data_IF_087369692987
#
_entry.id   IF_087369692987
#
_cell.length_a   1.000
_cell.length_b   1.000
_cell.length_c   1.000
_cell.angle_alpha   90.00
_cell.angle_beta   90.00
_cell.angle_gamma   90.00
#
_symmetry.space_group_name_H-M   'P 1'
#
loop_
_entity.id
_entity.type
_entity.pdbx_description
1 polymer ?
#
# COMPACT_ATOMS: atom_id res chain seq x y z
N UNK A 1 26.90 -3.16 -2.45
CA UNK A 1 25.61 -2.54 -2.00
C UNK A 1 24.97 -2.07 -3.62
N UNK A 2 23.47 -2.46 -3.80
CA UNK A 2 23.38 -2.13 -5.20
C UNK A 2 23.03 -1.15 -6.12
N UNK A 3 22.96 0.12 -5.08
CA UNK A 3 23.90 1.60 -6.20
C UNK A 3 25.02 1.38 -7.04
N UNK A 4 25.65 0.25 -6.58
CA UNK A 4 27.28 0.13 -7.62
C UNK A 4 26.63 -1.03 -8.37
N UNK A 5 25.55 -1.85 -9.11
CA UNK A 5 24.90 -2.67 -9.95
C UNK A 5 23.97 -1.71 -10.92
N UNK A 6 23.29 -0.90 -9.87
CA UNK A 6 21.71 -0.61 -10.73
C UNK A 6 22.20 1.09 -10.22
N UNK A 7 22.82 2.38 -10.40
CA UNK A 7 22.18 3.75 -9.95
C UNK A 7 20.67 4.22 -9.85
N UNK A 8 20.50 4.10 -8.48
CA UNK A 8 18.63 4.65 -8.89
C UNK A 8 19.00 6.09 -7.54
N UNK A 9 17.31 6.70 -7.83
CA UNK A 9 17.31 7.82 -6.84
C UNK A 9 16.89 7.48 -5.21
N UNK A 10 17.85 8.45 -4.53
CA UNK A 10 17.74 8.31 -2.95
C UNK A 10 16.36 9.02 -2.51
N UNK A 11 15.26 9.53 -3.32
CA UNK A 11 14.28 10.70 -3.09
C UNK A 11 12.94 9.75 -2.89
N UNK A 12 12.17 10.07 -1.90
CA UNK A 12 11.57 9.14 -1.29
C UNK A 12 10.33 9.53 -2.45
N UNK A 13 9.77 9.98 -3.00
CA UNK A 13 8.60 10.94 -3.36
C UNK A 13 8.10 9.79 -4.80
N UNK A 14 9.91 9.28 -5.39
CA UNK A 14 9.49 8.50 -6.40
C UNK A 14 10.33 6.88 -6.19
N UNK A 15 10.01 6.68 -4.93
CA UNK A 15 10.60 5.16 -4.38
C UNK A 15 9.30 4.40 -3.86
N UNK A 16 9.01 3.45 -4.55
CA UNK A 16 8.17 2.83 -4.48
C UNK A 16 8.28 1.42 -3.80
N UNK A 17 7.50 0.44 -3.03
CA UNK A 17 7.27 -0.24 -2.44
C UNK A 17 6.20 -0.94 -2.67
N UNK A 18 5.75 -2.51 -3.77
CA UNK A 18 4.69 -2.84 -3.95
C UNK A 18 4.74 -4.27 -3.41
N UNK A 19 3.09 -4.82 -3.02
CA UNK A 19 3.44 -6.09 -2.75
C UNK A 19 1.86 -6.75 -2.50
N UNK A 20 1.75 -7.49 -2.88
CA UNK A 20 0.12 -8.58 -2.38
C UNK A 20 0.07 -9.53 -1.44
N UNK A 21 -1.03 -9.10 -0.50
CA UNK A 21 -1.56 -9.70 0.44
C UNK A 21 -0.44 -9.71 1.88
N UNK A 22 0.55 -10.51 2.63
CA UNK A 22 1.53 -9.94 3.29
C UNK A 22 2.83 -9.04 2.84
N UNK A 23 2.46 -9.14 1.40
CA UNK A 23 3.98 -7.81 0.64
C UNK A 23 3.23 -6.48 0.76
N UNK A 24 2.09 -7.00 0.76
CA UNK A 24 0.98 -5.60 0.92
C UNK A 24 1.15 -5.10 2.22
N UNK A 25 0.79 -5.61 2.88
CA UNK A 25 0.67 -5.61 4.72
C UNK A 25 2.40 -4.85 4.61
N UNK A 26 3.44 -5.36 4.03
CA UNK A 26 4.82 -5.00 4.21
C UNK A 26 5.22 -3.75 3.95
N UNK A 27 4.78 -3.60 2.92
CA UNK A 27 4.78 -2.43 1.62
C UNK A 27 4.21 -1.62 2.79
N UNK A 28 2.84 -0.92 2.84
CA UNK A 28 2.49 -0.39 3.82
C UNK A 28 3.57 0.04 5.13
N UNK A 29 3.92 -1.13 5.80
CA UNK A 29 4.70 -1.04 7.29
C UNK A 29 6.18 -0.20 6.67
N UNK A 30 6.75 -0.68 5.35
CA UNK A 30 7.72 0.04 5.27
C UNK A 30 7.24 1.48 5.23
N UNK A 31 6.60 2.24 4.26
CA UNK A 31 6.38 2.93 4.15
C UNK A 31 5.48 4.18 5.59
N UNK A 32 5.36 3.26 6.49
CA UNK A 32 4.63 4.24 7.34
C UNK A 32 6.11 4.07 8.70
N UNK A 33 6.85 3.49 8.64
CA UNK A 33 8.00 3.11 9.33
C UNK A 33 9.37 3.65 8.91
N UNK A 34 9.73 4.18 7.74
CA UNK A 34 10.40 4.95 6.65
C UNK A 34 10.16 5.51 5.61
N UNK A 35 9.45 6.72 5.92
CA UNK A 35 8.76 7.37 4.81
C UNK A 35 9.80 7.92 4.42
N UNK A 36 10.84 8.68 4.85
CA UNK A 36 12.00 9.48 4.22
C UNK A 36 13.02 8.16 3.06
N UNK A 37 12.60 7.18 3.43
CA UNK A 37 13.06 6.03 1.81
C UNK A 37 11.53 5.71 1.36
N UNK A 38 11.02 5.22 1.96
CA UNK A 38 9.61 4.71 1.05
C UNK A 38 8.64 5.80 1.13
N UNK A 39 8.45 6.57 -0.37
CA UNK A 39 7.28 7.46 0.05
C UNK A 39 6.04 7.16 -1.15
N UNK A 40 6.55 5.80 -1.47
CA UNK A 40 5.34 5.23 -2.83
C UNK A 40 5.49 4.11 -2.02
N UNK A 41 3.81 3.88 -1.50
CA UNK A 41 3.14 2.11 -1.62
C UNK A 41 2.12 1.96 -2.40
N UNK A 42 2.27 0.63 -3.38
CA UNK A 42 1.28 -0.35 -4.30
C UNK A 42 0.93 -1.51 -3.14
N UNK A 43 -0.18 -0.98 -2.63
CA UNK A 43 -0.66 -2.89 -1.78
C UNK A 43 -1.90 -2.90 -2.83
N UNK A 44 -1.89 -4.01 -2.75
CA UNK A 44 -3.30 -5.34 -3.24
C UNK A 44 -3.31 -6.05 -2.53
N UNK A 45 -4.61 -6.40 -2.39
CA UNK A 45 -5.15 -7.14 -1.06
C UNK A 45 -4.38 -7.75 -0.11
N UNK A 46 -4.28 -6.11 0.72
CA UNK A 46 -3.42 -6.42 2.16
C UNK A 46 -4.06 -6.88 3.36
N UNK A 47 -3.09 -7.50 3.69
CA UNK A 47 -3.57 -8.63 4.95
C UNK A 47 -3.34 -7.30 6.11
N UNK A 48 -4.44 -6.39 6.27
CA UNK A 48 -4.66 -5.81 7.37
C UNK A 48 -5.44 -6.29 8.50
N UNK A 49 -5.69 -7.92 8.30
CA UNK A 49 -6.19 -8.34 9.75
C UNK A 49 -5.48 -9.07 9.99
N UNK A 50 -4.04 -9.23 9.89
CA UNK A 50 -2.85 -9.41 10.71
C UNK A 50 -2.87 -8.82 12.13
N UNK A 51 -2.54 -10.15 13.40
CA UNK A 51 -2.06 -11.14 13.29
C UNK A 51 -3.56 -12.22 13.40
N UNK A 52 -4.73 -11.04 13.28
CA UNK A 52 -6.26 -11.72 13.84
C UNK A 52 -6.83 -13.12 12.51
N UNK A 53 -6.06 -14.01 12.83
CA UNK A 53 -7.09 -15.05 11.63
C UNK A 53 -8.40 -14.93 11.69
N UNK A 54 -9.34 -14.68 10.58
CA UNK A 54 -10.68 -14.63 10.42
C UNK A 54 -11.21 -13.18 10.73
N UNK A 55 -10.18 -12.31 11.10
CA UNK A 55 -10.66 -10.41 11.02
C UNK A 55 -12.23 -10.24 11.92
N UNK A 56 -12.00 -11.35 12.90
CA UNK A 56 -12.69 -10.83 13.93
C UNK A 56 -11.91 -9.59 14.88
N UNK A 57 -11.12 -9.02 14.48
CA UNK A 57 -10.23 -8.39 15.46
C UNK A 57 -9.62 -7.56 14.77
N UNK A 58 -9.64 -6.04 14.94
CA UNK A 58 -8.43 -4.71 14.42
C UNK A 58 -7.02 -5.70 13.79
N UNK A 59 -6.62 -5.93 12.96
CA UNK A 59 -4.94 -5.93 12.95
C UNK A 59 -3.93 -4.76 13.65
N UNK A 60 -2.69 -5.19 13.69
CA UNK A 60 -2.10 -4.64 14.51
C UNK A 60 -1.92 -3.37 13.72
N UNK A 61 -1.36 -3.12 12.30
CA UNK A 61 -1.09 -1.94 11.57
C UNK A 61 -2.05 -0.54 11.71
N UNK A 62 -3.39 -1.10 11.71
CA UNK A 62 -4.73 -0.56 12.13
C UNK A 62 -4.65 -0.05 13.45
N UNK A 63 -4.52 -1.05 14.63
CA UNK A 63 -5.01 -0.28 15.87
C UNK A 63 -3.65 0.22 16.05
N UNK A 64 -2.66 0.34 15.58
CA UNK A 64 -1.13 1.06 15.90
C UNK A 64 -1.82 2.78 14.89
N UNK A 65 -2.45 2.97 14.27
CA UNK A 65 -2.66 3.94 13.33
C UNK A 65 -3.49 4.75 14.50
N UNK A 66 -4.58 3.74 14.68
CA UNK A 66 -5.96 4.55 15.16
C UNK A 66 -5.36 5.16 16.63
N UNK A 67 -4.51 4.11 17.59
CA UNK A 67 -3.47 4.87 18.64
C UNK A 67 -2.53 5.90 18.17
N UNK A 68 -2.54 6.65 16.73
CA UNK A 68 -1.63 7.95 16.52
C UNK A 68 0.22 7.41 16.70
N UNK A 69 0.81 5.91 16.96
CA UNK A 69 1.82 5.55 16.96
C UNK A 69 2.03 5.52 15.52
N UNK A 70 1.27 5.87 14.57
CA UNK A 70 2.02 5.42 12.99
C UNK A 70 1.54 7.39 12.24
N UNK A 71 2.32 7.49 11.31
CA UNK A 71 2.11 8.99 10.99
C UNK A 71 2.42 8.80 9.70
N UNK A 72 1.39 8.48 8.57
CA UNK A 72 0.99 8.51 7.24
C UNK A 72 1.60 9.69 6.19
N UNK A 73 1.78 10.68 6.92
CA UNK A 73 2.08 12.09 6.44
C UNK A 73 3.04 11.54 5.24
N UNK A 74 2.73 12.81 4.19
CA UNK A 74 3.38 12.92 2.72
C UNK A 74 3.11 11.46 1.99
N UNK A 75 3.05 10.36 2.84
CA UNK A 75 2.53 9.11 1.32
C UNK A 75 2.08 9.30 0.63
N UNK A 76 2.53 8.98 -0.53
CA UNK A 76 1.33 8.15 -1.66
C UNK A 76 0.99 7.06 -2.28
N UNK A 77 -0.19 6.77 -2.04
CA UNK A 77 -0.87 5.09 -1.88
C UNK A 77 -1.72 4.49 -2.82
N UNK A 78 -1.39 3.72 -3.21
CA UNK A 78 -2.35 2.45 -4.29
C UNK A 78 -3.13 1.61 -3.32
N UNK A 79 -3.93 1.96 -2.89
CA UNK A 79 -4.31 0.54 -2.37
C UNK A 79 -5.47 0.14 -3.07
N UNK A 80 -5.58 -1.13 -3.34
CA UNK A 80 -6.48 -2.00 -4.21
C UNK A 80 -7.14 -3.16 -3.23
N UNK A 81 -8.45 -3.68 -3.19
CA UNK A 81 -8.99 -5.00 -2.50
C UNK A 81 -9.86 -5.43 -3.72
N UNK A 82 -10.00 -7.21 -4.03
CA UNK A 82 -10.64 -7.22 -4.24
C UNK A 82 -12.32 -7.17 -3.77
N UNK A 83 -13.86 -7.50 -4.41
CA UNK A 83 -14.82 -7.67 -3.87
C UNK A 83 -15.15 -9.05 -3.73
N UNK A 84 -14.43 -9.95 -4.11
CA UNK A 84 -14.80 -11.21 -3.82
C UNK A 84 -13.98 -12.15 -2.67
N UNK A 85 -13.45 -11.11 -2.03
CA UNK A 85 -12.53 -11.36 -0.88
C UNK A 85 -12.53 -10.85 0.65
N UNK A 86 -13.75 -11.26 1.22
CA UNK A 86 -14.58 -10.22 2.30
C UNK A 86 -13.87 -9.52 3.40
N UNK A 87 -13.28 -10.66 4.03
CA UNK A 87 -12.34 -10.18 5.14
C UNK A 87 -11.24 -9.58 4.70
N UNK A 88 -10.31 -9.53 3.87
CA UNK A 88 -9.40 -8.55 3.30
C UNK A 88 -10.14 -7.28 2.92
N UNK A 89 -11.01 -7.31 2.11
CA UNK A 89 -11.57 -6.10 1.27
C UNK A 89 -12.15 -5.54 2.44
N UNK A 90 -12.70 -6.01 3.56
CA UNK A 90 -13.09 -5.06 4.84
C UNK A 90 -11.72 -4.78 5.74
N UNK A 91 -10.95 -5.31 5.74
CA UNK A 91 -9.57 -4.77 6.49
C UNK A 91 -9.08 -3.70 6.00
N UNK A 92 -8.78 -3.61 4.47
CA UNK A 92 -8.58 -2.43 3.52
C UNK A 92 -9.75 -1.37 3.61
N UNK A 93 -10.61 -1.59 3.82
CA UNK A 93 -11.73 -0.39 4.36
C UNK A 93 -11.04 0.72 5.50
N UNK A 94 -11.08 -0.59 6.42
CA UNK A 94 -10.38 -0.62 7.66
C UNK A 94 -9.40 0.78 7.70
N UNK A 95 -8.24 0.27 6.91
CA UNK A 95 -7.48 0.70 6.95
C UNK A 95 -7.46 2.25 6.43
N UNK A 96 -8.45 2.20 4.96
CA UNK A 96 -8.25 3.40 4.27
C UNK A 96 -8.95 4.77 5.22
N UNK A 97 -9.55 4.09 5.92
CA UNK A 97 -10.46 5.40 6.82
C UNK A 97 -9.37 6.04 7.79
N UNK A 98 -8.39 4.86 8.38
CA UNK A 98 -7.11 6.29 8.97
C UNK A 98 -6.22 6.99 8.17
N UNK A 99 -6.23 6.96 6.59
CA UNK A 99 -5.43 7.56 5.76
C UNK A 99 -6.27 8.89 4.73
N UNK A 100 -7.04 9.13 5.46
CA UNK A 100 -7.87 10.22 4.34
C UNK A 100 -6.93 11.28 4.25
N UNK A 101 -5.79 11.86 4.75
CA UNK A 101 -4.95 13.17 4.96
C UNK A 101 -3.99 12.85 3.87
N UNK A 102 -3.91 12.02 3.38
CA UNK A 102 -2.98 11.52 2.07
C UNK A 102 -3.34 11.45 0.92
N UNK A 103 -2.27 11.38 -0.37
CA UNK A 103 -2.79 11.28 -1.80
C UNK A 103 -3.08 9.84 -1.92
N UNK A 104 -4.29 9.29 -1.61
CA UNK A 104 -4.58 7.87 -1.67
C UNK A 104 -5.72 7.61 -3.12
N UNK A 105 -5.03 6.53 -3.90
CA UNK A 105 -5.68 5.86 -4.93
C UNK A 105 -6.23 4.63 -4.96
N UNK A 106 -7.46 4.80 -3.89
CA UNK A 106 -8.04 3.30 -3.65
C UNK A 106 -9.03 2.61 -4.69
N UNK A 107 -8.36 1.62 -5.31
CA UNK A 107 -9.61 0.38 -6.09
C UNK A 107 -9.79 -0.36 -5.60
N UNK A 108 -11.29 -0.79 -6.22
CA UNK A 108 -12.05 -1.51 -5.94
C UNK A 108 -11.76 -2.62 -7.51
N UNK A 109 -11.83 -3.96 -6.93
CA UNK A 109 -11.16 -4.99 -8.05
C UNK A 109 -12.50 -6.06 -8.01
N UNK A 110 -13.38 -5.78 -9.16
CA UNK A 110 -14.23 -7.27 -9.39
C UNK A 110 -13.63 -8.53 -9.42
N UNK A 111 -12.95 -8.86 -8.30
CA UNK A 111 -11.99 -10.24 -8.34
C UNK A 111 -11.87 -10.19 -6.96
N UNK A 112 -10.88 -11.42 -6.87
CA UNK A 112 -10.47 -11.96 -5.01
C UNK A 112 -9.29 -11.96 -5.32
N UNK A 113 -8.76 -12.28 -3.93
CA UNK A 113 -7.60 -12.72 -3.93
C UNK A 113 -6.62 -13.50 -4.58
N UNK A 114 -6.77 -13.11 -6.19
CA UNK A 114 -5.67 -13.54 -7.42
C UNK A 114 -4.90 -13.34 -8.01
N UNK A 115 -3.37 -13.93 -8.52
CA UNK A 115 -2.19 -13.18 -9.00
C UNK A 115 -3.06 -12.46 -10.47
N UNK A 116 -3.76 -13.25 -11.25
CA UNK A 116 -4.52 -12.67 -12.34
C UNK A 116 -4.93 -11.19 -12.30
N UNK A 117 -5.81 -11.12 -11.05
CA UNK A 117 -6.38 -9.99 -10.64
C UNK A 117 -5.24 -8.53 -10.79
N UNK A 118 -4.38 -9.05 -10.15
CA UNK A 118 -3.21 -8.24 -9.15
C UNK A 118 -2.34 -7.96 -10.50
N UNK A 119 -1.79 -8.55 -11.25
CA UNK A 119 -1.19 -8.24 -12.44
C UNK A 119 -1.27 -7.05 -13.37
N UNK A 120 -2.90 -6.35 -13.03
CA UNK A 120 -2.79 -5.18 -13.71
C UNK A 120 -3.18 -4.14 -13.36
N UNK A 121 -3.34 -4.42 -11.62
CA UNK A 121 -3.40 -3.33 -10.50
C UNK A 121 -1.78 -2.78 -10.09
N UNK A 122 -1.07 -4.01 -10.68
CA UNK A 122 0.50 -3.87 -10.41
C UNK A 122 0.90 -2.86 -10.93
N UNK A 123 0.75 -2.67 -12.78
CA UNK A 123 1.53 -1.82 -13.50
C UNK A 123 0.47 -0.74 -13.51
N UNK A 124 -0.74 -0.78 -13.54
CA UNK A 124 -1.83 0.54 -13.10
C UNK A 124 -0.93 1.81 -12.11
N UNK A 125 -1.38 0.92 -10.84
CA UNK A 125 -0.08 1.39 -9.60
C UNK A 125 0.74 2.12 -9.74
N UNK A 126 1.87 1.49 -10.51
CA UNK A 126 2.82 2.06 -10.31
C UNK A 126 3.06 3.18 -11.51
N UNK A 127 1.76 3.06 -12.53
CA UNK A 127 1.98 4.67 -13.34
C UNK A 127 1.53 5.77 -12.40
N UNK A 128 0.65 5.32 -11.98
CA UNK A 128 -0.43 6.32 -10.67
C UNK A 128 0.84 6.87 -9.70
N UNK A 129 1.65 6.07 -9.14
CA UNK A 129 2.26 6.53 -8.16
C UNK A 129 3.16 7.69 -8.70
N UNK A 130 4.36 7.07 -9.85
CA UNK A 130 4.89 8.12 -10.85
C UNK A 130 4.34 8.96 -11.46
N UNK A 131 3.33 9.17 -11.66
CA UNK A 131 2.53 10.09 -13.00
C UNK A 131 3.08 11.60 -12.86
N UNK A 132 3.27 12.07 -11.42
CA UNK A 132 3.96 13.47 -11.31
C UNK A 132 5.47 13.71 -11.90
N UNK A 133 6.16 12.31 -12.19
CA UNK A 133 7.64 12.51 -13.02
C UNK A 133 7.05 12.92 -14.62
N UNK A 134 6.12 12.68 -15.02
CA UNK A 134 5.58 12.94 -16.33
C UNK A 134 5.05 13.72 -16.45
N UNK A 135 5.29 14.80 -15.66
CA UNK A 135 5.03 16.44 -15.73
C UNK A 135 6.22 17.34 -15.69
N UNK A 136 6.72 17.33 -16.15
CA UNK A 136 8.45 17.66 -15.54
C UNK A 136 8.88 17.77 -17.08
N UNK A 137 7.86 17.87 -18.51
CA UNK A 137 8.15 17.59 -19.68
C UNK A 137 7.47 19.52 -19.93
#
# INVERSE_FOLDING_TARGET
>A
MVHRLAPFSDRADRTVVAGQSFGGLASMFAALYWPQRFGCVLSQSGSYWWPHRGGAQTGLLIDRLSRGELHPQGLRIWLEAGIREPIIFRANQALLAHLEQQTIFWRQVDGGHDALCWRGGLTAGLIQLWQPLCRDE
#
